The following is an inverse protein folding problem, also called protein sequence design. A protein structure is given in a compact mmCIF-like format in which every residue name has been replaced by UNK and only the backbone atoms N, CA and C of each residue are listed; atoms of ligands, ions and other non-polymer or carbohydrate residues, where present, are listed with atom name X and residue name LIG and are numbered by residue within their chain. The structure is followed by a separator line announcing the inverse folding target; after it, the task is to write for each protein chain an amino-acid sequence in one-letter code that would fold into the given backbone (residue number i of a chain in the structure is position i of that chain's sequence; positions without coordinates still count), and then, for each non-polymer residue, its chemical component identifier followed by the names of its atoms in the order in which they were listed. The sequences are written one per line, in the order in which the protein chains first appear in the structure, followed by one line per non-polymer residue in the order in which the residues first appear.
data_IF_139576275490
#
_entry.id   IF_139576275490
#
_cell.length_a   1.000
_cell.length_b   1.000
_cell.length_c   1.000
_cell.angle_alpha   90.00
_cell.angle_beta   90.00
_cell.angle_gamma   90.00
#
_symmetry.space_group_name_H-M   'P 1'
#
loop_
_entity.id
_entity.type
_entity.pdbx_description
1 polymer ?
#
# COMPACT_ATOMS: atom_id res chain seq x y z
N UNK A 1 -62.45 28.91 -25.09
CA UNK A 1 -61.55 28.99 -23.96
C UNK A 1 -60.56 27.86 -24.67
N UNK A 2 -59.27 27.85 -24.71
CA UNK A 2 -58.83 27.29 -24.85
C UNK A 2 -57.97 26.56 -23.95
N UNK A 3 -57.79 25.28 -23.94
CA UNK A 3 -57.09 24.41 -22.66
C UNK A 3 -55.62 23.91 -23.05
N UNK A 4 -54.45 24.17 -22.92
CA UNK A 4 -53.45 23.91 -23.30
C UNK A 4 -53.36 22.36 -22.43
N UNK A 5 -53.56 21.17 -22.52
CA UNK A 5 -52.58 20.45 -21.51
C UNK A 5 -51.32 19.91 -21.55
N UNK A 6 -50.77 21.02 -20.90
CA UNK A 6 -49.08 20.94 -20.70
C UNK A 6 -48.62 19.78 -19.40
N UNK A 7 -49.84 18.78 -19.40
CA UNK A 7 -49.11 17.87 -17.99
C UNK A 7 -49.17 16.56 -18.71
N UNK A 8 -48.44 16.15 -19.94
CA UNK A 8 -47.94 15.17 -20.45
C UNK A 8 -46.62 14.62 -20.98
N UNK A 9 -45.45 15.88 -20.68
CA UNK A 9 -44.15 15.51 -21.78
C UNK A 9 -43.51 15.41 -20.22
N UNK A 10 -43.91 15.25 -18.57
CA UNK A 10 -42.91 14.70 -18.20
C UNK A 10 -42.85 13.02 -17.43
N UNK A 11 -43.66 12.53 -17.89
CA UNK A 11 -43.76 11.28 -17.29
C UNK A 11 -43.50 10.19 -18.32
N UNK A 12 -42.85 10.34 -19.38
CA UNK A 12 -42.53 9.39 -20.39
C UNK A 12 -40.88 8.17 -20.17
N UNK A 13 -40.20 9.65 -19.09
CA UNK A 13 -38.76 9.93 -18.86
C UNK A 13 -38.49 8.73 -17.67
N UNK A 14 -38.58 7.92 -17.08
CA UNK A 14 -38.97 7.15 -16.08
C UNK A 14 -38.45 5.78 -16.33
N UNK A 15 -38.86 5.37 -17.34
CA UNK A 15 -38.35 4.14 -17.81
C UNK A 15 -37.12 3.96 -18.57
N UNK A 16 -36.64 5.21 -19.12
CA UNK A 16 -35.34 4.98 -19.53
C UNK A 16 -34.17 5.42 -18.94
N UNK A 17 -34.59 6.11 -17.60
CA UNK A 17 -33.74 6.44 -16.17
C UNK A 17 -33.63 5.26 -15.91
N UNK A 18 -34.52 3.76 -15.32
CA UNK A 18 -34.06 2.89 -14.97
C UNK A 18 -33.57 1.83 -15.99
N UNK A 19 -33.59 1.86 -17.36
CA UNK A 19 -32.35 1.26 -17.96
C UNK A 19 -30.80 1.74 -17.58
N UNK A 20 -30.60 2.69 -17.60
CA UNK A 20 -29.64 3.92 -17.27
C UNK A 20 -29.35 3.24 -15.70
N UNK A 21 -30.14 3.39 -15.11
CA UNK A 21 -29.62 2.68 -13.27
C UNK A 21 -29.18 1.52 -13.26
N UNK A 22 -29.75 1.11 -14.33
CA UNK A 22 -29.40 -0.86 -14.23
C UNK A 22 -27.89 -1.09 -15.04
N UNK A 23 -27.76 -0.10 -16.13
CA UNK A 23 -26.27 -0.64 -17.01
C UNK A 23 -25.38 0.19 -15.85
N UNK A 24 -25.56 1.29 -15.59
CA UNK A 24 -24.55 1.59 -14.46
C UNK A 24 -24.42 0.80 -13.49
N UNK A 25 -25.42 0.18 -12.94
CA UNK A 25 -24.79 -0.93 -11.43
C UNK A 25 -24.26 -1.86 -12.29
N UNK A 26 -24.46 -2.45 -13.40
CA UNK A 26 -23.34 -3.69 -13.87
C UNK A 26 -22.16 -3.28 -14.16
N UNK A 27 -22.21 -2.31 -14.74
CA UNK A 27 -20.93 -1.67 -15.09
C UNK A 27 -19.70 -1.68 -13.53
N UNK A 28 -20.19 -1.09 -12.33
CA UNK A 28 -19.80 -0.92 -11.11
C UNK A 28 -19.37 -2.13 -10.81
N UNK A 29 -20.75 -3.39 -10.81
CA UNK A 29 -20.01 -4.75 -10.31
C UNK A 29 -18.99 -5.30 -11.64
N UNK A 30 -18.73 -5.10 -12.85
CA UNK A 30 -17.37 -5.68 -13.70
C UNK A 30 -16.59 -4.94 -13.42
N UNK A 31 -16.23 -3.86 -12.58
CA UNK A 31 -15.58 -3.12 -12.04
C UNK A 31 -14.38 -3.58 -10.52
N UNK A 32 -15.25 -4.14 -10.07
CA UNK A 32 -14.82 -4.94 -8.62
C UNK A 32 -13.41 -5.42 -9.06
N UNK A 33 -12.93 -5.29 -8.89
CA UNK A 33 -11.18 -6.15 -8.70
C UNK A 33 -10.76 -6.66 -7.22
N UNK A 34 -10.67 -7.58 -6.97
CA UNK A 34 -9.98 -7.60 -5.39
C UNK A 34 -8.51 -7.10 -5.70
N UNK A 35 -8.41 -5.95 -5.09
CA UNK A 35 -7.47 -4.96 -4.46
C UNK A 35 -6.93 -5.24 -3.05
N UNK A 36 -5.56 -5.72 -3.18
CA UNK A 36 -4.99 -5.69 -1.77
C UNK A 36 -4.39 -4.49 -1.62
N UNK A 37 -4.83 -3.38 -1.15
CA UNK A 37 -4.54 -2.18 -0.40
C UNK A 37 -3.52 -2.22 1.03
N UNK A 38 -2.09 -1.73 0.92
CA UNK A 38 -2.14 -1.26 2.54
C UNK A 38 -2.25 0.01 3.15
N UNK A 39 -3.02 -0.56 4.56
CA UNK A 39 -3.69 0.41 5.06
C UNK A 39 -2.81 2.17 5.52
N UNK A 40 -3.22 3.46 5.64
CA UNK A 40 -2.64 4.08 5.66
C UNK A 40 -1.71 3.92 7.11
N UNK A 41 -2.76 3.68 7.72
CA UNK A 41 -2.01 2.92 8.99
C UNK A 41 -0.24 2.25 9.16
N UNK A 42 -0.68 1.28 8.65
CA UNK A 42 0.68 0.42 8.20
C UNK A 42 1.68 1.23 8.05
N UNK A 43 1.32 2.32 6.68
CA UNK A 43 2.38 2.85 5.60
C UNK A 43 3.06 4.03 6.90
N UNK A 44 2.41 5.08 8.32
CA UNK A 44 2.90 5.69 8.87
C UNK A 44 3.51 4.70 10.11
N UNK A 45 3.26 3.62 10.34
CA UNK A 45 3.92 3.01 11.40
C UNK A 45 5.55 2.60 10.67
N UNK A 46 5.19 2.79 9.60
CA UNK A 46 6.69 1.96 8.91
C UNK A 46 7.75 3.26 9.01
N UNK A 47 7.31 4.28 8.10
CA UNK A 47 8.04 5.76 8.09
C UNK A 47 7.71 6.42 9.87
N UNK A 48 7.35 6.03 10.77
CA UNK A 48 7.81 6.21 12.70
C UNK A 48 8.82 5.52 12.72
N UNK A 49 8.80 3.95 12.42
CA UNK A 49 9.71 3.44 12.49
C UNK A 49 11.21 3.60 12.05
N UNK A 50 11.56 4.67 11.04
CA UNK A 50 12.56 5.93 11.35
C UNK A 50 14.00 5.31 10.58
N UNK A 51 14.42 3.84 10.59
CA UNK A 51 15.44 3.20 10.33
C UNK A 51 16.27 4.02 9.01
N UNK A 52 15.43 4.36 8.17
CA UNK A 52 15.68 4.91 6.94
C UNK A 52 16.56 6.31 6.81
N UNK A 53 16.37 7.12 7.86
CA UNK A 53 16.86 8.57 7.72
C UNK A 53 17.76 8.82 9.02
N UNK A 54 18.27 8.32 9.08
CA UNK A 54 19.45 8.26 9.92
C UNK A 54 20.31 9.26 9.23
N UNK A 55 21.52 9.88 10.15
CA UNK A 55 22.56 10.62 9.22
C UNK A 55 23.65 10.04 10.02
N UNK A 56 23.80 9.22 11.11
CA UNK A 56 24.76 8.85 11.79
C UNK A 56 24.82 7.05 10.46
N UNK A 57 24.12 6.86 10.77
CA UNK A 57 23.84 5.20 9.59
C UNK A 57 23.77 5.33 8.12
N UNK A 58 23.79 6.74 7.60
CA UNK A 58 24.23 7.01 6.33
C UNK A 58 25.57 7.38 6.10
N UNK A 59 26.74 7.81 7.24
CA UNK A 59 27.51 7.86 6.92
C UNK A 59 28.58 6.86 7.25
N UNK A 60 27.92 5.63 8.30
CA UNK A 60 28.27 4.54 8.53
C UNK A 60 28.38 3.37 7.40
N UNK A 61 27.54 3.64 6.68
CA UNK A 61 27.11 2.98 5.35
C UNK A 61 28.66 3.56 4.11
N UNK A 62 28.40 4.82 4.03
CA UNK A 62 29.26 5.27 2.98
C UNK A 62 30.89 4.66 3.80
N UNK A 63 30.97 4.76 4.85
CA UNK A 63 32.59 4.13 5.20
C UNK A 63 33.06 3.16 5.23
N UNK A 64 32.03 2.24 5.83
CA UNK A 64 31.57 0.35 5.50
C UNK A 64 31.89 0.35 3.84
N UNK A 65 31.31 0.99 2.82
CA UNK A 65 31.39 1.00 1.37
C UNK A 65 32.62 0.75 0.76
N UNK A 66 33.56 2.07 1.93
CA UNK A 66 34.56 1.99 1.35
C UNK A 66 35.92 1.15 1.68
N UNK A 67 35.72 0.49 3.13
CA UNK A 67 36.45 -0.52 3.63
C UNK A 67 35.91 -1.93 2.86
N UNK A 68 34.53 -1.56 1.89
CA UNK A 68 34.60 -3.14 1.36
C UNK A 68 35.57 -3.15 -0.29
N UNK A 69 35.30 -1.98 -0.42
CA UNK A 69 35.93 -1.50 -1.86
C UNK A 69 37.46 -1.35 -1.90
N UNK A 70 38.15 -1.34 -0.77
CA UNK A 70 39.44 -1.02 -0.50
C UNK A 70 39.55 -2.79 -0.26
N UNK A 71 39.24 -3.32 0.43
CA UNK A 71 39.04 -5.18 0.76
C UNK A 71 39.68 -4.84 2.02
N UNK A 72 39.74 -4.07 2.91
CA UNK A 72 39.89 -4.23 4.58
C UNK A 72 39.27 -4.22 5.54
N UNK A 73 37.65 -4.16 5.31
CA UNK A 73 36.73 -4.62 5.59
C UNK A 73 36.90 -5.89 6.47
N UNK A 74 37.24 -6.23 7.82
CA UNK A 74 36.92 -7.38 8.75
C UNK A 74 35.95 -7.63 9.36
N UNK A 75 35.24 -8.76 9.29
CA UNK A 75 34.30 -9.74 9.69
C UNK A 75 35.10 -10.36 11.43
N UNK A 76 33.96 -9.48 12.75
CA UNK A 76 34.26 -10.17 13.10
C UNK A 76 33.39 -11.58 13.68
N UNK A 77 33.68 -12.75 13.74
CA UNK A 77 32.63 -14.01 13.70
C UNK A 77 31.93 -14.16 14.95
N UNK A 78 32.57 -13.22 15.89
CA UNK A 78 31.46 -13.48 17.34
C UNK A 78 30.36 -12.48 17.56
N UNK A 79 30.94 -10.96 16.75
CA UNK A 79 29.77 -10.34 16.84
C UNK A 79 28.89 -10.87 15.44
N UNK A 80 28.99 -11.43 14.28
CA UNK A 80 28.40 -12.23 13.59
C UNK A 80 27.26 -12.98 14.21
N UNK A 81 27.86 -14.35 14.81
CA UNK A 81 27.34 -15.32 15.58
C UNK A 81 26.14 -14.20 16.31
N UNK A 82 26.70 -13.07 17.38
CA UNK A 82 25.90 -12.98 18.69
C UNK A 82 24.28 -12.18 17.93
N UNK A 83 24.59 -11.89 16.56
CA UNK A 83 23.80 -11.17 15.62
C UNK A 83 22.51 -12.35 15.03
N UNK A 84 23.40 -13.17 14.84
CA UNK A 84 22.57 -14.49 14.23
C UNK A 84 21.55 -14.98 14.91
N UNK A 85 22.02 -14.91 16.58
CA UNK A 85 21.41 -15.77 17.86
C UNK A 85 19.95 -15.91 17.75
N UNK A 86 19.36 -14.81 17.83
CA UNK A 86 17.85 -14.39 17.64
C UNK A 86 16.95 -14.99 16.86
N UNK A 87 17.69 -15.33 15.65
CA UNK A 87 16.95 -15.67 14.51
C UNK A 87 16.84 -17.51 14.51
N UNK A 88 17.75 -17.82 15.36
CA UNK A 88 17.80 -19.38 15.56
C UNK A 88 17.20 -19.47 16.89
N UNK A 89 16.86 -19.08 18.06
CA UNK A 89 16.71 -19.03 19.27
C UNK A 89 14.89 -19.55 18.92
N UNK A 90 14.57 -18.61 18.20
CA UNK A 90 12.91 -18.92 17.78
C UNK A 90 12.36 -20.78 16.87
N UNK A 91 13.74 -21.09 16.83
CA UNK A 91 13.09 -22.32 16.23
C UNK A 91 13.20 -23.34 17.03
N UNK A 92 13.62 -23.02 18.06
CA UNK A 92 14.29 -24.33 19.73
C UNK A 92 13.47 -24.30 20.60
N UNK A 93 12.52 -23.10 20.58
CA UNK A 93 11.57 -22.87 21.72
C UNK A 93 10.05 -23.32 21.08
N UNK A 94 9.94 -23.67 19.95
CA UNK A 94 8.30 -24.33 19.43
C UNK A 94 8.55 -26.04 19.76
#
# INVERSE_FOLDING_TARGET
MKINETGRVGAINNYQRQIESQRNELDRKARRKDEVSISAEAKELLQAQGVGNDPERTNRIADLKSQVSTGTYQIDAGKLAEKLVPYFKSYTEN
#
